data_IF_026761420952
#
_entry.id   IF_026761420952
#
_cell.length_a   1.000
_cell.length_b   1.000
_cell.length_c   1.000
_cell.angle_alpha   90.00
_cell.angle_beta   90.00
_cell.angle_gamma   90.00
#
_symmetry.space_group_name_H-M   'P 1'
#
loop_
_entity.id
_entity.type
_entity.pdbx_description
1 polymer ?
#
# COMPACT_ATOMS: atom_id res chain seq x y z
N UNK A 1 14.37 -1.61 -4.14
CA UNK A 1 13.29 -1.33 -3.16
C UNK A 1 13.78 -2.43 -2.09
N UNK A 2 14.05 -3.79 -2.27
CA UNK A 2 14.33 -5.00 -1.27
C UNK A 2 15.57 -4.25 -0.67
N UNK A 3 16.79 -3.66 -1.43
CA UNK A 3 18.28 -3.56 -0.82
C UNK A 3 18.02 -1.98 -0.61
N UNK A 4 17.11 -1.05 -0.77
CA UNK A 4 16.91 0.09 0.07
C UNK A 4 16.00 0.04 1.44
N UNK A 5 15.10 -1.03 1.52
CA UNK A 5 14.42 -1.23 2.68
C UNK A 5 15.27 -1.82 3.54
N UNK A 6 16.20 -3.02 3.09
CA UNK A 6 17.51 -3.47 3.91
C UNK A 6 18.33 -1.79 4.70
N UNK A 7 18.53 -0.95 4.18
CA UNK A 7 19.32 -0.09 4.67
C UNK A 7 18.28 0.83 5.48
N UNK A 8 16.93 1.30 5.29
CA UNK A 8 16.49 1.68 6.29
C UNK A 8 16.24 1.15 7.27
N UNK A 9 16.04 -0.58 7.44
CA UNK A 9 15.65 -1.87 8.71
C UNK A 9 16.54 -2.57 8.67
N UNK A 10 18.21 -2.19 9.33
CA UNK A 10 19.02 -2.86 9.39
C UNK A 10 19.05 -3.77 10.70
N UNK A 11 18.30 -3.69 11.17
CA UNK A 11 17.70 -4.57 12.82
C UNK A 11 17.04 -5.44 12.22
N UNK A 12 16.28 -5.51 10.83
CA UNK A 12 15.44 -6.43 10.40
C UNK A 12 16.08 -7.85 9.79
N UNK A 13 15.76 -8.74 10.19
CA UNK A 13 16.26 -10.22 9.52
C UNK A 13 15.81 -9.11 7.97
N UNK A 14 16.44 -10.16 7.15
CA UNK A 14 16.85 -9.79 5.72
C UNK A 14 15.49 -10.55 5.34
N UNK A 15 15.24 -11.74 5.44
CA UNK A 15 13.98 -12.38 4.87
C UNK A 15 12.56 -11.75 5.04
N UNK A 16 13.00 -10.80 6.31
CA UNK A 16 11.59 -10.42 6.46
C UNK A 16 11.21 -8.94 5.95
N UNK A 17 12.11 -8.35 5.04
CA UNK A 17 12.91 -7.05 4.26
C UNK A 17 12.36 -7.91 2.74
N UNK A 18 13.10 -9.21 2.54
CA UNK A 18 12.75 -9.51 1.19
C UNK A 18 11.43 -9.70 1.10
N UNK A 19 10.64 -11.10 1.85
CA UNK A 19 9.61 -11.09 2.16
C UNK A 19 8.37 -9.28 2.00
N UNK A 20 8.47 -8.63 2.43
CA UNK A 20 8.02 -7.46 2.70
C UNK A 20 7.76 -6.54 0.89
N UNK A 21 9.38 -7.10 0.59
CA UNK A 21 9.40 -5.94 -0.80
C UNK A 21 8.93 -6.94 -1.75
N UNK A 22 8.84 -7.97 -1.70
CA UNK A 22 7.92 -8.79 -2.37
C UNK A 22 6.19 -8.74 -2.27
N UNK A 23 6.10 -8.54 -1.23
CA UNK A 23 4.61 -8.62 -1.16
C UNK A 23 3.65 -6.86 -2.03
N UNK A 24 4.67 -5.76 -1.32
CA UNK A 24 4.54 -4.19 -1.41
C UNK A 24 4.73 -4.32 -2.94
N UNK A 25 5.25 -4.82 -4.02
CA UNK A 25 5.41 -4.83 -5.11
C UNK A 25 3.84 -5.74 -5.78
N UNK A 26 3.64 -6.63 -5.22
CA UNK A 26 3.06 -7.29 -6.08
C UNK A 26 1.34 -6.92 -6.03
N UNK A 27 1.09 -6.64 -4.54
CA UNK A 27 0.17 -6.72 -4.06
C UNK A 27 -1.17 -5.35 -4.25
N UNK A 28 -0.21 -4.34 -5.13
CA UNK A 28 -1.39 -3.55 -5.99
C UNK A 28 -1.71 -4.02 -7.15
N UNK A 29 -1.40 -5.10 -8.01
CA UNK A 29 -1.16 -5.61 -9.09
C UNK A 29 -2.33 -6.84 -9.31
N UNK A 30 -2.47 -7.16 -7.89
CA UNK A 30 -3.40 -8.58 -7.60
C UNK A 30 -4.46 -8.19 -7.71
N UNK A 31 -5.56 -8.99 -8.38
CA UNK A 31 -6.49 -9.31 -8.21
C UNK A 31 -6.65 -10.01 -6.84
N UNK A 32 -8.47 -9.57 -5.99
CA UNK A 32 -8.49 -10.04 -4.55
C UNK A 32 -8.24 -11.41 -4.52
N UNK A 33 -8.54 -12.58 -5.66
CA UNK A 33 -7.86 -14.15 -5.75
C UNK A 33 -7.00 -14.49 -5.69
N UNK A 34 -6.13 -13.20 -6.27
CA UNK A 34 -4.56 -13.41 -6.62
C UNK A 34 -3.57 -13.05 -5.28
N UNK A 35 -4.61 -11.96 -4.53
CA UNK A 35 -3.69 -11.85 -3.57
C UNK A 35 -3.98 -12.92 -2.19
N UNK A 36 -4.81 -13.51 -1.97
CA UNK A 36 -5.19 -14.67 -1.45
C UNK A 36 -4.23 -15.70 -1.38
N UNK A 37 -4.20 -16.26 -2.74
CA UNK A 37 -3.11 -17.63 -3.38
C UNK A 37 -1.92 -16.87 -2.91
N UNK A 38 -0.95 -15.54 -3.55
CA UNK A 38 0.15 -15.40 -3.25
C UNK A 38 0.39 -15.34 -1.36
N UNK A 39 -0.91 -14.76 -0.32
CA UNK A 39 -0.36 -15.07 0.45
C UNK A 39 -0.33 -16.64 1.06
N UNK A 40 -0.81 -17.58 0.78
CA UNK A 40 -0.63 -18.66 0.95
C UNK A 40 0.55 -19.07 0.65
N UNK A 41 0.85 -18.99 -0.64
CA UNK A 41 2.23 -19.48 -1.11
C UNK A 41 3.46 -18.94 -0.27
N UNK A 42 3.46 -17.71 0.09
CA UNK A 42 4.26 -16.73 0.95
C UNK A 42 4.22 -17.17 2.29
N UNK A 43 3.49 -18.37 2.78
CA UNK A 43 3.19 -18.41 4.21
C UNK A 43 3.74 -20.13 4.18
N UNK A 44 3.56 -21.28 2.73
CA UNK A 44 4.25 -22.02 2.50
C UNK A 44 5.92 -21.80 2.76
N UNK A 45 6.17 -21.11 1.78
CA UNK A 45 7.39 -20.77 1.54
C UNK A 45 8.57 -20.25 2.80
N UNK A 46 7.56 -19.66 3.81
CA UNK A 46 8.21 -18.79 4.91
C UNK A 46 7.59 -18.57 5.77
N UNK A 47 7.21 -20.13 6.84
CA UNK A 47 6.26 -19.98 7.58
C UNK A 47 6.61 -19.90 9.14
N UNK A 48 7.50 -19.27 9.18
CA UNK A 48 8.17 -18.79 10.53
C UNK A 48 7.91 -17.21 10.18
N UNK A 49 8.02 -16.48 9.30
CA UNK A 49 7.74 -15.54 9.44
C UNK A 49 6.88 -14.49 9.36
N UNK A 50 6.40 -13.74 10.29
CA UNK A 50 5.32 -13.03 10.25
C UNK A 50 5.39 -11.35 10.49
N UNK A 51 5.05 -11.20 9.11
CA UNK A 51 4.88 -10.06 8.43
C UNK A 51 4.51 -8.97 9.51
N UNK A 52 4.86 -7.61 9.94
CA UNK A 52 4.42 -6.92 10.60
C UNK A 52 3.37 -6.03 10.03
N UNK A 53 2.21 -5.53 10.13
CA UNK A 53 1.82 -4.65 9.59
C UNK A 53 2.28 -2.95 9.73
N UNK A 54 2.39 -2.15 8.54
CA UNK A 54 2.77 -1.45 8.58
C UNK A 54 1.86 -0.21 9.16
N UNK A 55 2.20 0.80 10.21
CA UNK A 55 1.35 1.32 10.72
C UNK A 55 1.67 2.75 10.15
N UNK A 56 1.04 3.31 9.37
CA UNK A 56 0.81 4.22 8.50
C UNK A 56 0.68 5.64 9.53
N UNK A 57 0.11 5.64 10.79
CA UNK A 57 -0.22 6.42 11.40
C UNK A 57 -0.87 7.65 11.51
N UNK A 58 0.15 9.33 11.60
CA UNK A 58 -0.44 10.64 10.71
C UNK A 58 -0.49 9.99 9.05
N UNK A 59 -0.22 9.55 8.62
CA UNK A 59 -0.44 9.12 7.23
C UNK A 59 -1.88 8.75 7.17
N UNK A 60 -2.15 7.86 7.60
CA UNK A 60 -3.85 7.28 7.52
C UNK A 60 -4.66 8.14 7.80
N UNK A 61 -4.14 8.73 8.94
CA UNK A 61 -5.37 9.77 9.92
C UNK A 61 -5.79 10.92 8.65
N UNK A 62 -4.57 11.59 7.94
CA UNK A 62 -4.47 12.70 6.98
C UNK A 62 -5.43 12.49 5.66
N UNK A 63 -5.13 11.12 5.57
CA UNK A 63 -5.84 10.44 4.27
C UNK A 63 -7.92 10.30 4.88
N UNK A 64 -8.00 9.98 5.98
CA UNK A 64 -9.30 9.69 6.21
C UNK A 64 -10.24 11.23 6.46
N UNK A 65 -9.15 12.05 6.94
CA UNK A 65 -9.66 13.58 7.10
C UNK A 65 -10.07 14.20 5.89
N UNK A 66 -9.07 13.64 4.99
CA UNK A 66 -9.27 13.88 3.56
C UNK A 66 -10.13 13.57 2.92
N UNK A 67 -10.60 12.47 3.02
CA UNK A 67 -11.82 11.92 2.19
C UNK A 67 -13.03 12.75 3.06
N UNK A 68 -12.96 12.86 4.46
CA UNK A 68 -14.39 13.43 5.33
C UNK A 68 -14.48 14.81 4.79
N UNK A 69 -13.35 15.45 4.65
CA UNK A 69 -13.39 17.34 4.27
C UNK A 69 -13.98 17.29 2.54
N UNK A 70 -14.09 15.94 2.18
CA UNK A 70 -14.72 15.75 0.50
C UNK A 70 -16.11 15.58 0.79
N UNK A 71 -16.76 15.39 1.79
CA UNK A 71 -18.08 14.94 1.96
C UNK A 71 -17.84 13.41 1.72
N UNK A 72 -17.34 12.89 1.66
CA UNK A 72 -17.33 11.11 1.17
C UNK A 72 -17.51 10.80 2.48
N UNK A 73 -17.96 9.12 2.42
CA UNK A 73 -17.75 8.24 3.77
C UNK A 73 -16.09 7.71 3.58
N UNK A 74 -15.79 6.94 4.88
CA UNK A 74 -14.54 6.85 4.87
C UNK A 74 -14.39 4.84 4.47
N UNK A 75 -14.43 4.69 3.60
CA UNK A 75 -13.88 3.14 2.99
C UNK A 75 -12.60 2.75 3.80
N UNK A 76 -12.26 1.75 4.33
CA UNK A 76 -10.92 1.01 4.31
C UNK A 76 -10.07 0.47 3.17
N UNK A 77 -11.14 -0.27 2.12
CA UNK A 77 -10.49 -0.31 0.65
C UNK A 77 -9.78 0.70 -0.03
N UNK A 78 -10.68 1.98 0.10
CA UNK A 78 -9.70 2.94 -0.69
C UNK A 78 -9.13 3.71 0.24
N UNK A 79 -8.95 3.89 1.84
CA UNK A 79 -7.43 4.47 2.47
C UNK A 79 -6.22 3.11 1.77
N UNK A 80 -6.40 2.06 1.48
CA UNK A 80 -5.47 1.23 1.66
C UNK A 80 -5.56 1.56 0.12
N UNK A 81 -6.32 1.87 -0.95
CA UNK A 81 -5.62 2.15 -2.10
C UNK A 81 -4.98 3.24 -2.62
N UNK A 82 -4.93 4.47 -1.78
CA UNK A 82 -4.15 5.73 -1.53
C UNK A 82 -3.02 5.57 -1.06
N UNK A 83 -2.92 4.49 -0.12
CA UNK A 83 -1.36 4.05 0.65
C UNK A 83 -0.74 3.70 -0.45
N UNK A 84 -1.16 2.60 -0.89
CA UNK A 84 -0.79 1.68 -2.04
C UNK A 84 0.12 2.66 -3.74
N UNK A 85 -1.24 3.45 -3.78
CA UNK A 85 -0.70 4.45 -5.08
C UNK A 85 0.32 5.13 -4.77
N UNK A 86 0.34 5.90 -3.32
CA UNK A 86 1.48 6.83 -2.81
C UNK A 86 2.88 5.79 -2.92
N UNK A 87 3.06 4.70 -1.90
CA UNK A 87 4.29 3.70 -2.18
C UNK A 87 4.53 3.47 -3.31
N UNK A 88 3.69 3.25 -4.74
CA UNK A 88 3.84 3.02 -5.99
C UNK A 88 4.57 4.27 -6.68
N UNK A 89 3.70 5.29 -6.11
CA UNK A 89 4.69 6.31 -6.51
C UNK A 89 6.40 6.47 -6.39
N UNK A 90 6.33 6.74 -4.66
CA UNK A 90 7.84 6.37 -4.41
C UNK A 90 8.40 5.46 -5.30
N UNK A 91 8.39 4.99 -5.90
CA UNK A 91 9.19 3.76 -6.56
C UNK A 91 9.76 3.97 -8.07
N UNK A 92 8.65 4.55 -9.05
CA UNK A 92 8.13 4.61 -10.34
C UNK A 92 7.58 5.76 -10.73
N UNK A 93 8.15 6.38 -11.45
CA UNK A 93 7.55 7.45 -12.01
C UNK A 93 6.27 7.08 -13.16
N UNK A 94 6.30 5.83 -13.56
CA UNK A 94 4.94 5.18 -14.15
C UNK A 94 4.13 4.66 -13.72
N UNK A 95 2.94 5.24 -13.20
CA UNK A 95 1.67 4.29 -12.52
C UNK A 95 0.61 4.96 -13.01
N UNK A 96 -0.10 3.75 -13.26
CA UNK A 96 -1.50 3.78 -13.77
C UNK A 96 -2.65 3.24 -12.66
N UNK A 97 -3.99 4.15 -12.70
CA UNK A 97 -4.80 3.66 -12.12
C UNK A 97 -6.12 2.50 -12.25
N UNK A 98 -6.31 1.82 -12.34
CA UNK A 98 -6.86 0.64 -13.45
C UNK A 98 -8.27 -0.12 -12.30
N UNK A 99 -9.15 0.24 -13.33
CA UNK A 99 -10.46 -0.34 -12.38
C UNK A 99 -11.84 0.56 -13.45
N UNK A 100 -12.73 -0.27 -12.93
CA UNK A 100 -14.24 0.41 -13.67
C UNK A 100 -14.76 1.52 -13.18
N UNK A 101 -15.45 1.89 -14.54
CA UNK A 101 -15.99 3.67 -13.58
C UNK A 101 -16.77 3.94 -12.70
N UNK A 102 -16.27 4.52 -11.90
CA UNK A 102 -17.26 4.73 -10.43
C UNK A 102 -16.23 3.51 -9.56
N UNK A 103 -15.10 3.74 -9.64
CA UNK A 103 -14.65 2.52 -8.69
C UNK A 103 -13.72 3.17 -7.87
N UNK A 104 -14.07 4.49 -7.41
CA UNK A 104 -13.10 5.74 -6.88
C UNK A 104 -11.66 6.51 -7.27
N UNK A 105 -11.43 5.82 -8.38
CA UNK A 105 -9.78 6.43 -9.27
C UNK A 105 -9.63 7.82 -9.16
N UNK A 106 -10.74 8.31 -9.12
CA UNK A 106 -10.66 9.86 -9.29
C UNK A 106 -10.61 10.06 -7.93
N UNK A 107 -11.04 9.70 -6.80
CA UNK A 107 -11.18 9.97 -5.43
C UNK A 107 -9.45 9.70 -5.26
N UNK A 108 -9.22 8.51 -5.64
CA UNK A 108 -7.51 8.29 -4.84
C UNK A 108 -6.55 9.30 -5.26
N UNK A 109 -6.59 9.39 -6.10
CA UNK A 109 -5.53 10.29 -6.72
C UNK A 109 -5.55 11.58 -6.22
N UNK A 110 -7.16 12.43 -6.07
CA UNK A 110 -7.42 14.28 -5.44
C UNK A 110 -7.31 13.69 -3.75
N UNK A 111 -7.36 12.83 -3.39
CA UNK A 111 -7.11 12.70 -1.78
C UNK A 111 -5.72 12.58 -1.75
N UNK A 112 -4.99 11.95 -2.22
CA UNK A 112 -3.63 11.42 -2.41
C UNK A 112 -2.78 13.23 -2.53
N UNK A 113 -3.07 13.70 -2.82
CA UNK A 113 -2.93 15.17 -3.70
C UNK A 113 -3.12 16.58 -2.73
N UNK A 114 -4.25 16.09 -1.90
CA UNK A 114 -4.54 17.06 -0.90
C UNK A 114 -3.71 16.51 0.66
N UNK A 115 -3.94 15.03 0.65
CA UNK A 115 -2.80 14.90 1.94
C UNK A 115 -1.55 15.45 1.98
N UNK A 116 -0.49 15.22 0.39
CA UNK A 116 0.63 15.69 0.53
C UNK A 116 0.90 16.58 0.35
N UNK A 117 0.08 18.15 0.38
CA UNK A 117 -0.03 19.31 0.67
C UNK A 117 -0.45 19.60 2.06
N UNK A 118 -0.93 19.15 2.92
CA UNK A 118 -1.29 19.11 4.21
C UNK A 118 -0.02 19.01 4.94
N UNK A 119 0.65 17.54 4.73
CA UNK A 119 1.87 16.45 5.34
C UNK A 119 3.20 17.88 5.80
#
# INVERSE_FOLDING_TARGET
MAGSLKRENLDKPEEVVLIRALRDSNLPKFLKDDAVLFKAILQDLFPSVQLPDHDYGRFKAEIELAIQQAGLQVVDAQTSKVIQFWETLLVRHGVMLVGPTGGGKTTIYRTLMQVLQNL
#
